data_IF_341491632235
#
_entry.id   IF_341491632235
#
_cell.length_a   1.000
_cell.length_b   1.000
_cell.length_c   1.000
_cell.angle_alpha   90.00
_cell.angle_beta   90.00
_cell.angle_gamma   90.00
#
_symmetry.space_group_name_H-M   'P 1'
#
loop_
_entity.id
_entity.type
_entity.pdbx_description
1 polymer ?
#
# COMPACT_ATOMS: atom_id res chain seq x y z
N UNK A 1 -5.31 10.22 15.86
CA UNK A 1 -3.43 10.16 15.55
C UNK A 1 -3.34 8.75 16.19
N UNK A 2 -2.80 7.74 15.42
CA UNK A 2 -2.15 6.43 15.65
C UNK A 2 -0.37 6.71 14.97
N UNK A 3 0.85 6.32 15.93
CA UNK A 3 2.04 5.68 15.71
C UNK A 3 2.65 4.82 16.39
N UNK A 4 2.98 4.22 15.89
CA UNK A 4 4.01 2.77 16.59
C UNK A 4 5.36 3.00 15.84
N UNK A 5 6.42 2.69 17.12
CA UNK A 5 7.70 2.50 16.67
C UNK A 5 8.48 1.04 16.96
N UNK A 6 8.93 0.53 16.45
CA UNK A 6 9.48 -0.36 16.25
C UNK A 6 8.45 -1.81 16.45
N UNK A 7 7.20 -1.41 15.95
CA UNK A 7 5.97 -2.47 16.23
C UNK A 7 6.43 -4.00 15.96
N UNK A 8 6.32 -4.54 16.75
CA UNK A 8 5.91 -6.28 16.46
C UNK A 8 4.83 -6.46 15.98
N UNK A 9 4.72 -6.85 14.33
CA UNK A 9 3.76 -7.12 13.82
C UNK A 9 4.04 -8.38 13.39
N UNK A 10 4.82 -9.03 13.45
CA UNK A 10 5.69 -10.12 13.06
C UNK A 10 5.02 -11.67 13.48
N UNK A 11 4.05 -11.86 14.54
CA UNK A 11 3.16 -12.60 15.01
C UNK A 11 1.88 -12.77 14.50
N UNK A 12 1.27 -11.50 13.59
CA UNK A 12 -0.18 -11.71 13.39
C UNK A 12 -0.49 -12.19 11.85
N UNK A 13 0.60 -12.62 11.89
CA UNK A 13 0.66 -13.27 9.99
C UNK A 13 1.25 -13.97 9.44
N UNK A 14 1.94 -15.08 10.80
CA UNK A 14 1.90 -16.32 10.33
C UNK A 14 0.71 -17.07 9.62
N UNK A 15 0.49 -16.52 8.19
CA UNK A 15 -0.65 -17.06 7.49
C UNK A 15 -0.18 -18.04 6.63
N UNK A 16 -1.35 -18.71 6.63
CA UNK A 16 -1.07 -20.01 5.37
C UNK A 16 -0.28 -19.49 3.97
N UNK A 17 0.94 -20.09 3.72
CA UNK A 17 1.57 -19.82 2.01
C UNK A 17 0.54 -20.47 1.14
N UNK A 18 -0.32 -19.48 0.84
CA UNK A 18 -1.31 -19.62 -0.37
C UNK A 18 -0.37 -19.81 -1.74
N UNK A 19 -0.36 -20.61 -2.34
CA UNK A 19 0.54 -20.38 -3.64
C UNK A 19 -0.17 -20.34 -4.79
N UNK A 20 -0.30 -18.75 -4.78
CA UNK A 20 -0.42 -18.61 -6.31
C UNK A 20 0.15 -18.59 -7.74
N UNK A 21 -0.67 -19.55 -8.43
CA UNK A 21 0.01 -19.84 -9.72
C UNK A 21 -0.38 -19.31 -10.61
N UNK A 22 -1.14 -18.36 -10.64
CA UNK A 22 -1.81 -16.76 -11.18
C UNK A 22 -0.57 -15.53 -11.29
N UNK A 23 -0.38 -14.92 -12.55
CA UNK A 23 0.36 -14.13 -12.98
C UNK A 23 -0.06 -12.36 -11.97
N UNK A 24 -1.63 -12.69 -11.50
CA UNK A 24 -2.31 -11.75 -10.59
C UNK A 24 -2.04 -12.11 -9.28
N UNK A 25 -1.76 -10.89 -8.46
CA UNK A 25 -1.39 -11.06 -6.61
C UNK A 25 -2.63 -11.05 -6.11
N UNK A 26 -3.37 -12.27 -5.51
CA UNK A 26 -4.42 -12.18 -4.62
C UNK A 26 -3.90 -11.39 -3.83
N UNK A 27 -5.54 -10.17 -3.21
CA UNK A 27 -5.58 -9.23 -2.16
C UNK A 27 -5.95 -10.17 -1.48
N UNK A 28 -5.20 -10.18 -0.03
CA UNK A 28 -5.70 -9.81 0.89
C UNK A 28 -5.93 -8.70 1.98
N UNK A 29 -6.98 -8.68 2.75
CA UNK A 29 -7.08 -7.51 4.00
C UNK A 29 -6.11 -7.81 4.73
N UNK A 30 -5.44 -6.75 5.00
CA UNK A 30 -4.59 -6.31 6.26
C UNK A 30 -5.32 -7.00 7.53
N UNK A 31 -4.68 -7.62 8.53
CA UNK A 31 -5.69 -8.62 9.66
C UNK A 31 -4.83 -7.19 10.68
N UNK A 32 -3.68 -7.01 10.71
CA UNK A 32 -2.94 -6.22 11.82
C UNK A 32 -3.92 -4.81 12.15
N UNK A 33 -4.39 -4.78 13.13
CA UNK A 33 -5.39 -3.80 13.86
C UNK A 33 -4.69 -2.12 13.61
N UNK A 34 -3.72 -2.14 13.47
CA UNK A 34 -3.07 -0.65 12.75
C UNK A 34 -3.30 -0.45 11.58
N UNK A 35 -2.98 -1.19 10.58
CA UNK A 35 -3.71 -1.30 9.16
C UNK A 35 -5.08 -0.92 8.90
N UNK A 36 -5.58 -1.68 9.48
CA UNK A 36 -7.22 -2.53 9.41
C UNK A 36 -7.87 -1.66 9.85
N UNK A 37 -7.77 -0.43 10.87
CA UNK A 37 -8.93 0.25 11.12
C UNK A 37 -9.18 1.46 10.68
N UNK A 38 -10.17 1.88 10.11
CA UNK A 38 -10.50 2.68 9.27
C UNK A 38 -10.23 2.50 7.78
N UNK A 39 -9.89 1.47 6.79
CA UNK A 39 -9.65 0.34 6.23
C UNK A 39 -10.26 1.29 5.21
N UNK A 40 -11.88 1.19 5.82
CA UNK A 40 -12.61 1.84 4.38
C UNK A 40 -12.41 3.51 3.90
N UNK A 41 -11.44 4.18 4.50
CA UNK A 41 -11.02 5.60 4.22
C UNK A 41 -10.50 5.31 3.08
N UNK A 42 -8.94 4.23 3.23
CA UNK A 42 -7.79 4.00 2.30
C UNK A 42 -8.90 2.86 0.98
N UNK A 43 -9.71 1.98 0.96
CA UNK A 43 -9.94 1.42 0.21
C UNK A 43 -10.90 2.26 -1.02
N UNK A 44 -9.75 2.46 -1.69
CA UNK A 44 -10.38 2.49 -3.26
C UNK A 44 -10.13 1.41 -4.13
N UNK A 45 -10.87 0.88 -5.01
CA UNK A 45 -10.99 -0.05 -5.67
C UNK A 45 -11.82 -0.17 -7.00
N UNK A 46 -10.95 -0.52 -8.18
CA UNK A 46 -11.54 -0.55 -9.43
C UNK A 46 -11.84 -1.69 -9.75
N UNK A 47 -13.17 -2.42 -10.19
CA UNK A 47 -13.39 -3.51 -11.06
C UNK A 47 -13.23 -4.69 -9.73
N UNK A 48 -12.59 -6.47 -10.12
CA UNK A 48 -12.96 -7.01 -8.63
C UNK A 48 -11.19 -6.98 -8.46
N UNK A 49 -10.19 -6.40 -9.17
CA UNK A 49 -8.79 -6.84 -8.79
C UNK A 49 -7.70 -6.05 -9.08
N UNK A 50 -8.51 -4.53 -9.04
CA UNK A 50 -7.21 -3.78 -8.50
C UNK A 50 -7.69 -2.52 -7.50
N UNK A 51 -6.65 -2.90 -6.66
CA UNK A 51 -6.13 -2.23 -5.44
C UNK A 51 -5.80 -0.97 -5.51
N UNK A 52 -6.13 -0.12 -4.91
CA UNK A 52 -4.81 1.32 -5.03
C UNK A 52 -3.86 1.08 -4.12
N UNK A 53 -4.10 0.72 -2.39
CA UNK A 53 -3.03 0.32 -1.79
C UNK A 53 -3.19 -1.11 -1.33
N UNK A 54 -1.98 -1.54 -1.15
CA UNK A 54 -2.24 -2.90 -0.50
C UNK A 54 -0.99 -2.76 0.71
N UNK A 55 -1.31 -2.70 2.04
CA UNK A 55 -1.10 -2.35 2.92
C UNK A 55 -0.35 -3.94 3.50
N UNK A 56 -0.57 -4.53 3.32
CA UNK A 56 0.46 -6.10 3.68
C UNK A 56 1.40 -5.98 2.93
N UNK A 57 2.25 -5.60 2.15
CA UNK A 57 3.28 -5.43 1.61
C UNK A 57 4.17 -4.72 2.59
N UNK A 58 3.42 -4.05 3.72
CA UNK A 58 4.70 -3.34 4.68
C UNK A 58 5.07 -4.30 5.89
N UNK A 59 6.36 -4.29 6.10
CA UNK A 59 7.03 -5.78 6.81
C UNK A 59 6.97 -6.94 6.23
N UNK A 60 6.07 -6.95 4.84
CA UNK A 60 6.97 -8.00 3.69
C UNK A 60 8.29 -8.55 3.51
N UNK A 61 8.15 -9.16 2.80
CA UNK A 61 9.76 -9.88 2.49
C UNK A 61 10.68 -8.39 1.87
N UNK A 62 12.11 -8.37 2.39
CA UNK A 62 12.52 -7.57 2.19
C UNK A 62 13.40 -7.57 0.65
N UNK A 63 13.82 -6.84 0.03
CA UNK A 63 14.50 -6.54 -1.45
C UNK A 63 15.64 -6.92 -1.02
N UNK A 64 16.54 -7.93 -2.07
CA UNK A 64 17.56 -8.30 -1.85
C UNK A 64 18.02 -8.42 -3.44
N UNK A 65 19.73 -7.71 -3.06
CA UNK A 65 20.22 -7.51 -4.20
C UNK A 65 21.62 -8.17 -4.50
N UNK A 66 21.76 -9.47 -4.15
CA UNK A 66 23.18 -10.16 -3.70
C UNK A 66 24.11 -10.24 -5.02
N UNK A 67 23.87 -9.65 -6.02
CA UNK A 67 24.76 -9.65 -7.31
C UNK A 67 25.73 -8.28 -6.94
N UNK A 68 25.43 -7.52 -6.49
CA UNK A 68 26.26 -6.47 -5.85
C UNK A 68 27.30 -6.67 -5.12
N UNK A 69 27.60 -7.88 -4.46
CA UNK A 69 28.46 -8.11 -3.21
C UNK A 69 29.82 -9.31 -4.15
N UNK A 70 30.30 -9.32 -3.21
CA UNK A 70 31.71 -10.39 -3.70
C UNK A 70 31.55 -12.01 -3.66
N UNK A 71 31.57 -12.79 -3.66
CA UNK A 71 31.31 -14.02 -4.42
C UNK A 71 31.10 -14.62 -2.73
N UNK A 72 32.20 -14.42 -1.60
CA UNK A 72 31.48 -15.01 -0.56
C UNK A 72 30.40 -13.97 0.61
N UNK A 73 30.13 -13.14 0.37
CA UNK A 73 29.27 -12.06 0.91
C UNK A 73 27.91 -12.32 -0.22
N UNK A 74 28.34 -12.78 -1.60
CA UNK A 74 27.12 -13.23 -1.82
C UNK A 74 26.41 -14.44 -2.00
N UNK A 75 27.28 -15.63 -1.03
CA UNK A 75 26.50 -16.64 -0.94
C UNK A 75 25.98 -16.55 0.66
N UNK A 76 26.61 -15.40 1.48
CA UNK A 76 25.85 -15.16 2.63
C UNK A 76 24.72 -14.47 2.21
N UNK A 77 24.79 -13.60 1.80
CA UNK A 77 23.57 -12.77 1.40
C UNK A 77 21.99 -13.73 0.72
N UNK A 78 22.43 -14.94 -0.19
CA UNK A 78 21.57 -15.91 -0.66
C UNK A 78 20.89 -16.76 0.42
N UNK A 79 22.01 -16.93 1.19
CA UNK A 79 21.59 -18.29 2.17
C UNK A 79 20.73 -17.45 3.59
N UNK A 80 20.93 -16.21 3.95
CA UNK A 80 20.57 -15.25 5.06
C UNK A 80 19.16 -14.47 4.74
N UNK A 81 18.43 -15.20 3.82
CA UNK A 81 17.57 -14.37 3.27
C UNK A 81 16.16 -14.29 4.22
N UNK A 82 15.27 -13.63 5.06
CA UNK A 82 14.50 -13.17 5.98
C UNK A 82 13.06 -13.11 4.91
N UNK A 83 12.02 -13.46 5.37
CA UNK A 83 10.83 -13.88 4.97
C UNK A 83 10.08 -12.47 4.85
N UNK A 84 9.88 -11.62 5.94
CA UNK A 84 9.63 -10.36 6.65
C UNK A 84 10.53 -9.38 6.95
N UNK A 85 10.10 -8.17 6.98
CA UNK A 85 10.94 -7.22 7.35
C UNK A 85 10.43 -6.81 8.83
N UNK A 86 11.20 -5.88 9.81
CA UNK A 86 10.33 -5.32 10.67
C UNK A 86 10.63 -3.71 10.64
N UNK A 87 9.44 -2.78 11.35
CA UNK A 87 8.81 -1.79 10.42
C UNK A 87 9.87 -0.91 11.79
N UNK A 88 10.22 -0.07 11.51
CA UNK A 88 11.05 0.91 12.45
C UNK A 88 9.71 2.08 12.93
N UNK A 89 9.11 2.61 11.62
CA UNK A 89 8.19 3.14 12.15
C UNK A 89 6.97 3.63 11.51
N UNK A 90 5.39 3.05 12.01
CA UNK A 90 4.20 3.76 11.12
C UNK A 90 3.73 4.70 11.76
N UNK A 91 3.10 5.52 11.23
CA UNK A 91 2.04 6.77 11.47
C UNK A 91 0.96 6.74 10.33
N UNK A 92 -0.11 6.99 11.13
CA UNK A 92 -1.56 6.99 10.55
C UNK A 92 -2.64 7.76 11.41
N UNK A 93 -2.91 8.57 10.55
CA UNK A 93 -4.00 10.13 10.89
C UNK A 93 -5.15 10.28 10.15
N UNK A 94 -6.05 9.63 10.74
CA UNK A 94 -7.59 9.75 10.19
C UNK A 94 -8.22 10.97 10.78
N UNK A 95 -8.86 11.62 9.88
CA UNK A 95 -9.97 12.54 10.24
C UNK A 95 -11.94 12.46 9.52
N UNK A 96 -12.51 12.42 10.22
CA UNK A 96 -14.19 12.07 9.08
C UNK A 96 -15.19 12.78 9.76
N UNK A 97 -15.59 13.89 8.99
CA UNK A 97 -16.43 14.33 9.17
C UNK A 97 -17.47 14.16 8.43
N UNK A 98 -18.56 15.22 8.82
CA UNK A 98 -20.06 14.81 7.90
C UNK A 98 -19.63 15.26 6.17
N UNK A 99 -18.72 16.24 6.10
CA UNK A 99 -18.65 16.82 4.40
C UNK A 99 -17.12 16.35 4.27
N UNK A 100 -16.38 16.20 4.97
CA UNK A 100 -15.01 15.53 4.63
C UNK A 100 -14.19 14.76 5.14
N UNK A 101 -13.46 14.04 4.90
CA UNK A 101 -13.18 12.71 5.45
C UNK A 101 -11.18 13.36 4.49
N UNK A 102 -10.08 13.41 5.85
CA UNK A 102 -8.91 13.46 5.59
C UNK A 102 -8.12 11.92 5.86
N UNK A 103 -7.12 11.35 5.21
CA UNK A 103 -6.54 10.25 5.67
C UNK A 103 -4.74 10.28 5.05
N UNK A 104 -4.28 10.02 6.26
CA UNK A 104 -2.80 9.94 5.91
C UNK A 104 -2.02 8.64 6.72
N UNK A 105 -1.42 7.68 6.28
CA UNK A 105 -0.53 6.66 6.36
C UNK A 105 1.08 6.65 5.85
N UNK A 106 2.24 6.16 6.52
CA UNK A 106 3.25 6.79 6.67
C UNK A 106 3.95 5.59 7.20
N UNK A 107 4.58 4.42 6.60
CA UNK A 107 5.67 3.19 7.73
C UNK A 107 6.88 3.44 6.77
N UNK A 108 8.14 3.34 7.35
CA UNK A 108 9.34 2.74 6.92
C UNK A 108 9.75 1.22 7.66
N UNK A 109 10.51 0.87 6.70
CA UNK A 109 11.22 -0.54 7.52
C UNK A 109 12.75 -0.74 7.69
N UNK A 110 12.88 -1.43 8.53
CA UNK A 110 14.57 -1.34 9.23
C UNK A 110 15.48 -1.43 8.03
N UNK A 111 16.26 -1.32 7.77
CA UNK A 111 17.58 -1.86 7.33
C UNK A 111 18.03 -3.27 7.64
N UNK A 112 18.04 -4.14 6.59
CA UNK A 112 18.43 -5.24 7.21
C UNK A 112 19.73 -5.51 6.80
N UNK A 113 20.37 -7.07 7.19
CA UNK A 113 22.10 -7.50 6.61
C UNK A 113 22.33 -6.92 5.56
N UNK A 114 21.50 -7.31 4.56
CA UNK A 114 21.43 -7.32 2.92
C UNK A 114 20.79 -6.92 2.23
N UNK A 115 19.52 -6.00 2.95
CA UNK A 115 18.26 -4.89 2.32
C UNK A 115 18.58 -3.74 3.26
N UNK A 116 18.04 -3.39 2.12
CA UNK A 116 17.47 -1.42 2.64
C UNK A 116 15.87 -1.86 2.84
N UNK A 117 15.55 -1.10 4.05
CA UNK A 117 14.27 -0.69 4.11
C UNK A 117 13.36 -0.02 3.20
N UNK A 118 12.28 -0.62 3.11
CA UNK A 118 11.40 -0.02 2.17
C UNK A 118 10.35 1.61 2.80
N UNK A 119 9.91 2.66 1.95
CA UNK A 119 9.15 3.35 2.73
C UNK A 119 7.53 3.61 2.07
N UNK A 120 6.76 3.92 2.83
CA UNK A 120 5.84 3.61 2.14
C UNK A 120 4.35 5.11 2.68
N UNK A 121 3.92 5.78 1.89
CA UNK A 121 3.15 6.84 2.29
C UNK A 121 2.31 6.83 1.71
N UNK A 122 0.74 7.13 2.36
CA UNK A 122 -0.35 7.30 1.77
C UNK A 122 -1.36 8.19 1.42
N UNK A 123 -1.92 9.21 1.06
CA UNK A 123 -2.79 10.30 1.85
C UNK A 123 -4.06 9.95 1.05
N UNK A 124 -5.18 10.19 1.07
CA UNK A 124 -7.09 10.11 1.17
C UNK A 124 -7.10 11.83 1.52
N UNK A 125 -7.97 12.19 0.47
CA UNK A 125 -8.78 12.85 0.92
C UNK A 125 -10.13 12.77 -0.09
N UNK A 126 -11.64 12.94 0.74
CA UNK A 126 -12.66 12.31 -0.05
C UNK A 126 -13.49 13.58 0.85
N UNK A 127 -14.42 14.60 -0.20
CA UNK A 127 -15.45 15.19 0.20
C UNK A 127 -16.83 15.02 -0.12
N UNK A 128 -17.96 15.27 0.39
CA UNK A 128 -19.58 15.02 0.48
C UNK A 128 -20.39 15.86 -0.11
N UNK A 129 -21.25 15.94 -1.16
CA UNK A 129 -21.61 17.32 -1.30
C UNK A 129 -23.20 16.74 -1.59
N UNK A 130 -24.22 17.28 -1.27
CA UNK A 130 -25.10 16.45 -1.74
C UNK A 130 -25.03 15.24 -2.25
N UNK A 131 -26.15 14.37 -3.31
CA UNK A 131 -25.79 12.96 -3.39
C UNK A 131 -24.35 12.53 -4.45
N UNK A 132 -23.47 13.52 -4.24
CA UNK A 132 -22.05 13.51 -5.01
C UNK A 132 -20.80 13.38 -4.25
N UNK A 133 -20.01 12.14 -4.21
CA UNK A 133 -18.93 11.55 -3.26
C UNK A 133 -17.64 12.09 -4.06
N UNK A 134 -16.67 12.83 -4.43
CA UNK A 134 -15.57 12.80 -4.81
C UNK A 134 -14.17 12.24 -3.72
N UNK A 135 -13.56 11.44 -4.27
CA UNK A 135 -11.95 10.77 -3.67
C UNK A 135 -11.20 11.44 -4.47
N UNK A 136 -10.23 11.82 -3.66
CA UNK A 136 -8.65 11.36 -4.09
C UNK A 136 -7.80 10.58 -3.36
N UNK A 137 -6.62 9.61 -4.06
CA UNK A 137 -5.62 8.64 -3.02
C UNK A 137 -4.36 8.74 -4.02
N UNK A 138 -3.47 9.02 -3.03
CA UNK A 138 -1.94 9.15 -3.89
C UNK A 138 -1.27 8.23 -2.84
N UNK A 139 -0.60 7.06 -3.52
CA UNK A 139 0.48 6.62 -2.87
C UNK A 139 2.10 6.80 -3.58
N UNK A 140 3.05 6.57 -2.13
CA UNK A 140 4.30 6.98 -2.63
C UNK A 140 4.99 5.51 -2.21
N UNK A 141 5.99 5.05 -3.25
CA UNK A 141 6.92 3.91 -2.43
C UNK A 141 8.20 3.73 -2.97
N UNK A 142 9.00 3.62 -1.34
CA UNK A 142 10.45 3.72 -2.53
C UNK A 142 11.06 2.49 -1.83
N UNK A 143 11.99 1.66 -3.02
CA UNK A 143 12.31 0.48 -2.93
C UNK A 143 13.82 0.74 -3.29
N UNK A 144 14.80 0.86 -2.23
CA UNK A 144 16.00 1.52 -2.60
C UNK A 144 16.80 0.08 -2.89
N UNK A 145 16.80 -0.88 -2.66
CA UNK A 145 18.13 -1.79 -3.27
C UNK A 145 17.85 -2.39 -4.15
N UNK A 146 16.77 -2.07 -4.82
CA UNK A 146 16.28 -2.58 -6.81
C UNK A 146 16.21 -1.10 -7.66
N UNK A 147 16.14 0.29 -6.73
CA UNK A 147 16.29 1.82 -6.95
C UNK A 147 14.71 1.79 -7.79
N UNK A 148 13.80 1.61 -7.15
CA UNK A 148 12.34 1.51 -7.58
C UNK A 148 11.64 2.66 -6.87
N UNK A 149 11.31 3.57 -6.99
CA UNK A 149 9.99 4.76 -7.04
C UNK A 149 8.72 3.63 -7.40
N UNK A 150 7.83 3.97 -6.70
CA UNK A 150 6.34 3.71 -7.34
C UNK A 150 5.28 4.67 -6.78
N UNK A 151 4.75 6.08 -7.54
CA UNK A 151 4.08 6.61 -7.14
C UNK A 151 2.32 6.22 -7.97
N UNK A 152 1.29 6.01 -7.33
CA UNK A 152 -0.02 5.84 -8.00
C UNK A 152 -0.98 6.98 -7.72
N UNK A 153 -1.51 7.91 -8.10
CA UNK A 153 -1.84 9.15 -8.21
C UNK A 153 -4.01 8.44 -8.58
N UNK A 154 -4.84 8.59 -7.94
CA UNK A 154 -6.20 8.26 -8.11
C UNK A 154 -7.29 9.43 -7.69
N UNK A 155 -8.26 9.08 -8.78
CA UNK A 155 -9.65 10.11 -8.46
C UNK A 155 -10.70 9.51 -8.72
N UNK A 156 -11.54 9.24 -7.45
CA UNK A 156 -12.49 8.47 -7.31
C UNK A 156 -14.31 9.37 -7.39
N UNK A 157 -15.10 8.85 -7.81
CA UNK A 157 -16.82 9.67 -7.56
C UNK A 157 -17.13 8.77 -7.50
N UNK A 158 -18.81 8.97 -6.75
CA UNK A 158 -19.80 8.36 -6.48
C UNK A 158 -21.16 9.28 -6.35
N UNK A 159 -21.64 9.07 -7.10
CA UNK A 159 -22.88 9.86 -7.89
C UNK A 159 -24.25 9.06 -7.53
N UNK A 160 -24.64 9.39 -6.43
CA UNK A 160 -26.44 9.22 -6.57
C UNK A 160 -27.50 10.23 -5.93
N UNK A 161 -27.69 10.14 -7.51
CA UNK A 161 -29.30 11.36 -7.74
C UNK A 161 -30.80 10.85 -6.96
N UNK A 162 -30.61 9.40 -6.92
CA UNK A 162 -31.99 8.99 -6.67
C UNK A 162 -31.69 7.28 -5.74
N UNK A 163 -32.67 6.55 -5.22
CA UNK A 163 -32.20 5.13 -4.71
C UNK A 163 -32.31 4.37 -6.15
N UNK A 164 -32.40 4.83 -7.49
CA UNK A 164 -32.22 4.17 -8.29
C UNK A 164 -30.96 4.18 -9.27
N UNK A 165 -30.81 4.84 -9.17
CA UNK A 165 -29.39 5.66 -9.93
C UNK A 165 -28.26 5.93 -9.25
N UNK A 166 -27.08 4.92 -9.43
CA UNK A 166 -26.02 5.15 -9.37
C UNK A 166 -24.92 5.08 -10.32
N UNK A 167 -24.08 6.29 -10.22
CA UNK A 167 -22.65 6.00 -10.91
C UNK A 167 -21.79 6.41 -10.32
N UNK A 168 -20.47 5.27 -10.28
CA UNK A 168 -19.69 5.55 -9.87
C UNK A 168 -18.16 5.46 -10.87
N UNK A 169 -16.72 6.18 -10.75
CA UNK A 169 -15.71 6.17 -11.59
C UNK A 169 -14.34 6.38 -10.86
N UNK A 170 -13.59 5.67 -11.02
CA UNK A 170 -11.83 5.38 -11.14
C UNK A 170 -10.92 6.12 -12.28
N UNK A 171 -10.36 6.85 -11.92
CA UNK A 171 -9.31 7.55 -12.74
C UNK A 171 -7.87 6.50 -12.41
N UNK A 172 -7.12 6.51 -12.89
CA UNK A 172 -5.92 5.72 -11.95
C UNK A 172 -4.46 6.53 -13.13
N UNK A 173 -3.69 7.39 -11.86
CA UNK A 173 -2.14 7.75 -12.94
C UNK A 173 -1.05 6.63 -12.10
N UNK A 174 -0.55 6.01 -12.71
CA UNK A 174 0.77 5.34 -11.58
C UNK A 174 2.12 5.53 -12.59
N UNK A 175 2.81 6.32 -11.52
CA UNK A 175 4.41 6.41 -12.56
C UNK A 175 5.08 5.55 -11.44
N UNK A 176 6.19 4.40 -12.38
CA UNK A 176 6.79 3.77 -11.80
C UNK A 176 8.60 4.23 -12.03
N UNK A 177 9.57 4.75 -11.52
CA UNK A 177 10.74 5.39 -11.57
C UNK A 177 9.94 6.31 -13.43
N UNK A 178 10.84 6.08 -14.36
CA UNK A 178 10.43 6.94 -15.72
C UNK A 178 8.92 6.65 -16.51
N UNK A 179 8.70 5.49 -15.84
CA UNK A 179 7.30 4.92 -16.80
C UNK A 179 5.72 5.66 -16.27
N UNK A 180 5.43 5.70 -17.09
CA UNK A 180 3.57 6.00 -16.84
C UNK A 180 2.51 5.21 -17.12
N UNK A 181 1.67 4.93 -16.69
CA UNK A 181 0.55 4.33 -16.46
C UNK A 181 -0.63 4.79 -16.57
N UNK A 182 -1.64 4.27 -17.13
CA UNK A 182 -3.50 4.87 -17.05
C UNK A 182 -4.20 4.03 -16.83
N UNK A 183 -5.18 4.07 -15.98
CA UNK A 183 -6.32 3.33 -15.98
C UNK A 183 -7.46 4.01 -15.45
N UNK A 184 -8.84 3.56 -16.07
CA UNK A 184 -10.00 4.08 -16.02
C UNK A 184 -10.80 2.92 -15.40
N UNK A 185 -12.14 3.32 -14.86
CA UNK A 185 -13.35 2.41 -14.68
C UNK A 185 -14.29 3.32 -14.05
N UNK A 186 -16.20 2.72 -14.55
CA UNK A 186 -16.80 3.69 -15.06
C UNK A 186 -17.97 2.59 -14.71
#
# INVERSE_FOLDING_TARGET
LNAAFNPDFGQVESDDVVVNFSATETFYSDKRPFFSENHGLFNVTAWRFLYVINTRRIGGEPDYDCSKFEALQQDNCLNNKVGANDIDYAVRYSQQEESVDFGFLGASEADENFSQGKDFYSVRLRTRKDDLTVGYLGTYVNRPVIDRTAQVNSMDFDYRPSSVLRLNGLLVHSKVNDKDGYGFDF
#
